data_IF_334008393684
#
_entry.id   IF_334008393684
#
_cell.length_a   1.000
_cell.length_b   1.000
_cell.length_c   1.000
_cell.angle_alpha   90.00
_cell.angle_beta   90.00
_cell.angle_gamma   90.00
#
_symmetry.space_group_name_H-M   'P 1'
#
loop_
_entity.id
_entity.type
_entity.pdbx_description
1 polymer ?
#
# COMPACT_ATOMS: atom_id res chain seq x y z
N UNK A 1 -23.80 17.74 -7.00
CA UNK A 1 -24.02 17.03 -8.42
C UNK A 1 -22.88 15.34 -8.09
N UNK A 2 -23.35 14.20 -7.66
CA UNK A 2 -22.65 13.05 -8.04
C UNK A 2 -21.82 13.22 -9.48
N UNK A 3 -20.74 13.16 -9.75
CA UNK A 3 -19.87 12.79 -10.85
C UNK A 3 -20.28 11.71 -10.99
N UNK A 4 -20.83 10.99 -12.22
CA UNK A 4 -20.64 9.26 -13.01
C UNK A 4 -19.54 9.32 -13.54
N UNK A 5 -19.11 7.83 -12.91
CA UNK A 5 -18.07 7.99 -13.81
C UNK A 5 -18.72 6.53 -14.85
N UNK A 6 -17.76 6.27 -15.90
CA UNK A 6 -17.43 4.66 -16.53
C UNK A 6 -16.86 3.68 -15.58
N UNK A 7 -16.91 2.69 -16.22
CA UNK A 7 -15.91 1.56 -15.54
C UNK A 7 -14.87 1.47 -15.96
N UNK A 8 -14.36 2.46 -17.20
CA UNK A 8 -13.11 2.18 -17.28
C UNK A 8 -12.24 4.20 -16.84
N UNK A 9 -13.48 4.62 -16.28
CA UNK A 9 -12.74 5.97 -15.34
C UNK A 9 -12.58 5.59 -13.90
N UNK A 10 -13.62 4.41 -13.69
CA UNK A 10 -13.85 4.60 -12.16
C UNK A 10 -12.01 3.03 -12.27
N UNK A 11 -11.71 2.58 -13.18
CA UNK A 11 -10.74 1.70 -13.09
C UNK A 11 -9.19 2.88 -13.11
N UNK A 12 -9.23 3.88 -13.86
CA UNK A 12 -8.37 4.71 -14.10
C UNK A 12 -8.47 5.73 -12.62
N UNK A 13 -9.58 5.85 -11.89
CA UNK A 13 -9.37 6.45 -10.43
C UNK A 13 -8.67 5.73 -9.40
N UNK A 14 -9.13 4.05 -9.60
CA UNK A 14 -8.13 3.38 -8.76
C UNK A 14 -6.87 3.08 -9.16
N UNK A 15 -6.46 3.50 -10.40
CA UNK A 15 -5.09 3.12 -11.02
C UNK A 15 -4.63 4.55 -10.13
N UNK A 16 -4.98 5.91 -10.11
CA UNK A 16 -4.49 7.32 -9.82
C UNK A 16 -4.33 7.13 -8.36
N UNK A 17 -5.11 6.13 -7.24
CA UNK A 17 -5.03 6.16 -6.18
C UNK A 17 -3.95 5.06 -5.50
N UNK A 18 -3.34 3.90 -6.20
CA UNK A 18 -2.55 3.06 -6.64
C UNK A 18 -1.09 3.91 -6.61
N UNK A 19 -1.36 4.64 -8.06
CA UNK A 19 0.08 5.55 -8.66
C UNK A 19 0.71 6.69 -7.07
N UNK A 20 -0.38 7.24 -6.65
CA UNK A 20 -0.20 7.98 -5.48
C UNK A 20 0.82 6.94 -4.43
N UNK A 21 0.35 6.11 -4.09
CA UNK A 21 0.93 5.46 -2.38
C UNK A 21 2.21 4.93 -3.36
N UNK A 22 2.89 4.56 -4.21
CA UNK A 22 3.62 4.11 -5.02
C UNK A 22 4.84 4.93 -5.28
N UNK A 23 4.18 6.52 -5.80
CA UNK A 23 5.27 7.52 -5.54
C UNK A 23 5.32 7.91 -4.49
N UNK A 24 4.59 7.93 -3.48
CA UNK A 24 4.93 8.10 -1.95
C UNK A 24 6.35 7.53 -1.58
N UNK A 25 6.50 6.14 -1.84
CA UNK A 25 7.19 5.05 -1.73
C UNK A 25 8.29 5.02 -1.99
N UNK A 26 8.34 5.68 -3.80
CA UNK A 26 9.54 5.46 -4.15
C UNK A 26 10.39 6.74 -3.77
N UNK A 27 9.55 8.04 -3.59
CA UNK A 27 10.02 9.63 -3.56
C UNK A 27 10.51 9.36 -1.95
N UNK A 28 9.78 9.20 -1.32
CA UNK A 28 9.70 9.95 -0.18
C UNK A 28 10.74 9.13 1.03
N UNK A 29 10.20 7.57 0.73
CA UNK A 29 10.65 6.60 1.63
C UNK A 29 12.35 6.56 1.94
N UNK A 30 13.37 6.82 1.03
CA UNK A 30 14.56 6.78 1.14
C UNK A 30 14.95 8.19 2.24
N UNK A 31 14.37 9.07 1.83
CA UNK A 31 14.52 10.55 2.55
C UNK A 31 14.49 10.56 3.95
N UNK A 32 13.81 9.74 4.42
CA UNK A 32 13.31 8.86 5.49
C UNK A 32 13.66 7.93 6.43
N UNK A 33 14.66 7.01 6.00
CA UNK A 33 15.56 6.28 6.73
C UNK A 33 16.27 6.13 7.64
N UNK A 34 15.34 5.64 8.72
CA UNK A 34 16.05 5.64 10.09
C UNK A 34 16.90 4.61 10.50
N UNK A 35 18.05 4.57 11.54
CA UNK A 35 18.94 3.72 11.57
C UNK A 35 18.40 2.31 12.63
N UNK A 36 19.09 1.64 12.33
CA UNK A 36 18.73 0.43 13.79
C UNK A 36 17.77 -0.71 13.38
N UNK A 37 17.09 -0.98 14.31
CA UNK A 37 16.19 -1.72 14.76
C UNK A 37 14.91 -1.12 14.56
N UNK A 38 14.09 -0.11 14.40
CA UNK A 38 13.60 0.47 13.70
C UNK A 38 13.33 0.63 12.36
N UNK A 39 14.45 0.73 11.58
CA UNK A 39 14.77 0.64 10.33
C UNK A 39 14.11 -0.23 9.76
N UNK A 40 14.61 -1.50 10.00
CA UNK A 40 13.88 -3.12 9.67
C UNK A 40 12.41 -3.07 9.82
N UNK A 41 11.54 -2.88 10.81
CA UNK A 41 10.35 -2.83 10.99
C UNK A 41 10.29 -1.92 9.52
N UNK A 42 10.37 -0.77 9.72
CA UNK A 42 10.28 0.43 8.94
C UNK A 42 10.22 -0.77 7.04
N UNK A 43 10.85 -1.12 7.02
CA UNK A 43 11.52 -2.00 5.57
C UNK A 43 10.15 -2.97 5.82
N UNK A 44 9.88 -3.74 6.63
CA UNK A 44 8.88 -5.11 6.54
C UNK A 44 7.81 -4.17 6.29
N UNK A 45 7.30 -3.36 6.93
CA UNK A 45 5.68 -2.71 6.42
C UNK A 45 5.83 -2.07 5.12
N UNK A 46 7.14 -1.36 4.77
CA UNK A 46 7.30 -0.43 3.56
C UNK A 46 6.79 -2.29 2.21
N UNK A 47 7.59 -2.93 2.53
CA UNK A 47 7.23 -4.54 1.88
C UNK A 47 5.79 -4.84 1.76
N UNK A 48 5.26 -4.56 3.19
CA UNK A 48 3.86 -5.58 3.07
C UNK A 48 2.87 -4.41 2.01
N UNK A 49 2.86 -3.01 2.45
CA UNK A 49 2.54 -2.00 1.60
C UNK A 49 2.63 -2.52 0.23
N UNK A 50 4.07 -2.11 -0.32
CA UNK A 50 4.15 -2.50 -1.75
C UNK A 50 3.41 -3.61 -2.28
N UNK A 51 3.62 -5.23 -1.66
CA UNK A 51 2.77 -6.04 -2.09
C UNK A 51 1.80 -6.09 -2.22
N UNK A 52 0.68 -5.59 -0.65
CA UNK A 52 -0.77 -4.64 -1.41
C UNK A 52 -1.12 -3.88 -2.19
N UNK A 53 -0.08 -3.25 -2.71
CA UNK A 53 -0.59 -2.42 -4.26
C UNK A 53 0.30 -3.18 -5.00
N UNK A 54 0.75 -3.76 -5.35
CA UNK A 54 1.16 -4.16 -6.09
C UNK A 54 0.15 -5.58 -6.83
N UNK A 55 -0.12 -6.08 -5.83
CA UNK A 55 -1.67 -6.99 -6.30
C UNK A 55 -2.66 -6.59 -6.67
N UNK A 56 -3.01 -5.32 -6.27
CA UNK A 56 -4.36 -4.09 -6.38
C UNK A 56 -3.93 -3.44 -8.19
N UNK A 57 -2.89 -3.10 -8.33
CA UNK A 57 -1.99 -2.82 -9.53
C UNK A 57 -2.73 -3.67 -10.72
N UNK A 58 -2.40 -5.03 -10.20
CA UNK A 58 -2.31 -6.51 -11.44
C UNK A 58 -3.93 -6.71 -11.22
N UNK A 59 -4.80 -6.23 -10.55
CA UNK A 59 -5.88 -6.24 -10.58
C UNK A 59 -7.08 -5.12 -11.84
N UNK A 60 -6.50 -4.12 -11.30
CA UNK A 60 -6.65 -2.37 -11.80
C UNK A 60 -6.53 -3.08 -13.23
N UNK A 61 -4.86 -3.12 -13.56
CA UNK A 61 -4.78 -3.46 -14.78
C UNK A 61 -5.54 -4.42 -15.83
N UNK A 62 -6.05 -5.38 -15.53
CA UNK A 62 -6.77 -6.53 -15.87
C UNK A 62 -8.02 -5.74 -15.82
N UNK A 63 -8.85 -5.33 -15.40
CA UNK A 63 -9.90 -4.42 -15.75
C UNK A 63 -9.73 -2.87 -16.67
N UNK A 64 -8.78 -2.50 -16.62
CA UNK A 64 -8.11 -1.95 -17.72
C UNK A 64 -7.87 -2.49 -18.81
N UNK A 65 -7.87 -3.29 -19.46
CA UNK A 65 -7.52 -4.36 -20.33
C UNK A 65 -8.61 -4.49 -21.10
N UNK A 66 -9.70 -4.50 -20.60
CA UNK A 66 -11.62 -4.92 -20.65
C UNK A 66 -11.53 -3.72 -22.01
N UNK A 67 -11.08 -2.29 -21.60
CA UNK A 67 -10.83 -1.14 -22.45
C UNK A 67 -10.15 -1.62 -23.95
N UNK A 68 -10.74 -1.83 -25.37
CA UNK A 68 -10.37 -1.82 -26.53
C UNK A 68 -8.33 -0.82 -26.41
N UNK A 69 -8.77 0.72 -26.03
CA UNK A 69 -7.89 1.64 -26.76
C UNK A 69 -6.95 1.97 -25.51
N UNK A 70 -7.34 1.02 -24.40
CA UNK A 70 -6.01 1.20 -23.88
C UNK A 70 -5.22 -0.12 -23.52
N UNK A 71 -6.25 -1.27 -24.12
CA UNK A 71 -5.56 -2.53 -24.36
C UNK A 71 -4.36 -2.35 -25.24
N UNK A 72 -4.08 -1.73 -26.67
CA UNK A 72 -3.49 -1.10 -27.09
C UNK A 72 -2.16 -0.52 -26.46
N UNK A 73 -2.17 0.72 -25.64
CA UNK A 73 -1.67 1.12 -24.93
C UNK A 73 -0.62 0.61 -24.16
N UNK A 74 -1.25 -0.63 -23.56
CA UNK A 74 -0.46 -1.73 -22.50
C UNK A 74 -0.19 -2.62 -23.26
N UNK A 75 -0.26 -2.68 -24.65
CA UNK A 75 0.42 -3.84 -25.01
C UNK A 75 1.80 -3.28 -25.80
N UNK A 76 1.91 -1.63 -25.99
CA UNK A 76 3.32 -0.97 -26.12
C UNK A 76 3.89 -0.80 -25.09
N UNK A 77 3.70 -0.98 -23.79
CA UNK A 77 4.16 -0.53 -22.41
C UNK A 77 4.35 -1.89 -21.36
N UNK A 78 3.81 -2.88 -22.16
CA UNK A 78 3.79 -4.14 -21.13
C UNK A 78 5.09 -4.50 -20.53
N UNK A 79 6.26 -4.21 -21.30
CA UNK A 79 7.63 -4.46 -20.75
C UNK A 79 8.02 -3.57 -18.96
N UNK A 80 7.31 -2.81 -19.08
CA UNK A 80 7.02 -1.89 -17.39
C UNK A 80 6.74 -3.12 -16.80
N UNK A 81 5.57 -3.92 -17.09
CA UNK A 81 4.80 -4.95 -16.20
C UNK A 81 4.99 -6.05 -15.79
N UNK A 82 6.03 -6.85 -17.08
CA UNK A 82 6.60 -7.75 -16.92
C UNK A 82 7.25 -8.21 -15.59
N UNK A 83 8.24 -7.76 -15.34
CA UNK A 83 8.67 -7.97 -14.30
C UNK A 83 7.49 -7.99 -12.76
N UNK A 84 6.86 -7.49 -12.95
CA UNK A 84 5.45 -7.62 -11.59
C UNK A 84 4.52 -8.93 -11.87
N UNK A 85 4.38 -8.95 -13.37
CA UNK A 85 3.65 -10.24 -13.64
C UNK A 85 4.52 -11.73 -13.40
N UNK A 86 5.61 -11.67 -13.83
CA UNK A 86 6.31 -12.90 -13.25
C UNK A 86 6.61 -13.23 -11.79
N UNK A 87 6.22 -11.98 -10.83
CA UNK A 87 6.03 -12.78 -9.10
C UNK A 87 4.44 -12.49 -9.03
N UNK A 88 3.48 -12.42 -9.65
CA UNK A 88 1.97 -12.40 -9.66
C UNK A 88 1.89 -13.51 -8.60
N UNK A 89 2.42 -14.49 -8.90
CA UNK A 89 2.30 -15.88 -7.64
C UNK A 89 2.23 -15.46 -6.39
N UNK A 90 3.65 -15.29 -6.04
CA UNK A 90 4.34 -15.19 -4.82
C UNK A 90 3.94 -13.53 -4.01
N UNK A 91 3.45 -12.73 -5.24
CA UNK A 91 2.67 -11.37 -4.90
C UNK A 91 1.21 -11.45 -4.20
N UNK A 92 0.61 -12.70 -4.72
CA UNK A 92 -0.47 -12.89 -4.07
C UNK A 92 -0.84 -13.94 -3.26
N UNK A 93 0.42 -14.55 -3.08
CA UNK A 93 0.33 -15.33 -1.38
C UNK A 93 0.73 -14.11 -0.64
N UNK A 94 1.92 -13.88 -1.12
CA UNK A 94 2.08 -12.59 0.57
C UNK A 94 1.09 -12.15 1.08
N UNK A 95 0.38 -11.41 -0.13
CA UNK A 95 -1.21 -10.12 0.18
C UNK A 95 -2.09 -10.75 0.84
N UNK A 96 -2.43 -12.20 0.58
CA UNK A 96 -3.43 -13.01 1.17
C UNK A 96 -2.81 -13.73 2.33
N UNK A 97 -1.91 -14.02 2.86
CA UNK A 97 -1.24 -14.24 3.94
C UNK A 97 -0.95 -13.46 5.02
N UNK A 98 -0.50 -12.00 4.51
CA UNK A 98 -0.91 -11.19 5.41
C UNK A 98 -2.05 -10.29 5.86
N UNK A 99 -3.24 -10.55 5.25
CA UNK A 99 -4.52 -10.13 5.35
C UNK A 99 -5.24 -11.17 6.46
N UNK A 100 -4.75 -12.32 6.25
CA UNK A 100 -5.33 -13.53 6.76
C UNK A 100 -4.97 -13.30 8.00
N UNK A 101 -4.05 -12.91 8.40
CA UNK A 101 -2.85 -13.40 9.67
C UNK A 101 -3.60 -11.80 10.87
N UNK A 102 -4.01 -11.19 10.50
CA UNK A 102 -4.24 -9.92 11.32
C UNK A 102 -5.80 -9.82 11.19
N UNK A 103 -6.49 -10.11 10.00
CA UNK A 103 -7.94 -8.87 9.87
C UNK A 103 -8.80 -10.07 10.13
N UNK A 104 -8.77 -11.58 9.34
CA UNK A 104 -10.18 -12.87 9.78
C UNK A 104 -9.38 -13.37 10.30
N UNK A 105 -10.67 -14.12 11.32
CA UNK A 105 -10.64 -14.79 12.51
C UNK A 105 -10.29 -16.18 12.58
N UNK A 106 -9.06 -16.74 11.21
CA UNK A 106 -8.79 -17.96 11.16
C UNK A 106 -6.92 -17.77 11.88
N UNK A 107 -7.23 -18.01 12.90
CA UNK A 107 -5.94 -17.93 13.93
C UNK A 107 -4.42 -18.83 13.69
N UNK A 108 -4.06 -19.05 12.34
CA UNK A 108 -3.10 -19.80 12.31
C UNK A 108 -2.13 -19.11 10.66
N UNK A 109 -1.32 -18.65 11.55
CA UNK A 109 0.03 -19.24 10.57
C UNK A 109 0.24 -20.13 9.69
N UNK A 110 -0.15 -19.76 8.15
CA UNK A 110 -0.20 -21.30 7.33
C UNK A 110 1.13 -20.95 6.74
N UNK A 111 1.58 -20.13 6.15
CA UNK A 111 2.95 -20.14 5.72
C UNK A 111 3.09 -18.82 6.32
N UNK A 112 4.62 -18.59 6.75
CA UNK A 112 4.81 -17.12 7.52
C UNK A 112 6.02 -16.36 5.81
N UNK A 113 6.00 -14.98 5.89
CA UNK A 113 6.23 -14.09 4.56
C UNK A 113 7.76 -15.23 4.39
N UNK A 114 8.73 -15.47 5.10
CA UNK A 114 9.69 -16.22 4.76
C UNK A 114 9.63 -17.45 3.97
N UNK A 115 8.92 -18.32 4.40
CA UNK A 115 8.57 -19.25 4.12
C UNK A 115 7.96 -19.49 2.39
N UNK A 116 6.79 -18.35 2.34
CA UNK A 116 7.29 -17.93 0.78
C UNK A 116 7.82 -17.48 -0.29
N UNK A 117 8.36 -16.58 0.48
CA UNK A 117 10.15 -16.15 -0.67
C UNK A 117 10.57 -17.13 -0.30
N UNK A 118 11.07 -18.17 -0.03
CA UNK A 118 11.95 -19.08 0.08
C UNK A 118 11.35 -19.90 -1.01
N UNK A 119 10.12 -20.66 -1.00
CA UNK A 119 9.25 -21.26 -1.85
C UNK A 119 9.37 -21.25 -3.34
N UNK A 120 9.03 -19.41 -3.53
CA UNK A 120 8.74 -18.82 -4.80
C UNK A 120 10.13 -18.48 -5.27
N UNK A 121 11.72 -18.50 -4.52
CA UNK A 121 12.35 -17.36 -4.53
C UNK A 121 12.36 -15.96 -5.00
N UNK A 122 11.27 -15.53 -4.18
CA UNK A 122 10.82 -14.13 -4.27
C UNK A 122 12.19 -12.65 -3.30
N UNK A 123 12.25 -12.03 -4.35
CA UNK A 123 13.62 -11.23 -4.15
C UNK A 123 13.37 -10.32 -2.99
N UNK A 124 14.23 -9.81 -1.90
CA UNK A 124 13.69 -9.34 -0.49
C UNK A 124 14.55 -8.00 -0.54
N UNK A 125 15.17 -7.88 -0.97
CA UNK A 125 16.20 -6.61 -1.49
C UNK A 125 14.62 -5.60 -1.06
N UNK A 126 15.43 -4.41 -0.62
CA UNK A 126 14.55 -3.40 -0.36
C UNK A 126 14.50 -2.12 -2.06
N UNK A 127 15.57 -2.32 -2.58
CA UNK A 127 15.74 -2.00 -3.75
C UNK A 127 15.16 -2.69 -5.17
N UNK A 128 15.06 -3.72 -4.53
CA UNK A 128 13.86 -4.69 -5.96
C UNK A 128 12.14 -4.46 -5.53
N UNK A 129 11.87 -3.97 -3.95
CA UNK A 129 10.78 -3.53 -3.97
C UNK A 129 10.44 -2.01 -4.51
N UNK A 130 11.26 -1.51 -4.51
CA UNK A 130 11.78 0.10 -4.77
C UNK A 130 11.57 0.12 -6.32
N UNK A 131 12.12 -1.05 -7.19
CA UNK A 131 12.21 -1.16 -8.56
C UNK A 131 11.04 -1.35 -8.98
N UNK A 132 10.18 -1.91 -8.43
CA UNK A 132 8.72 -2.59 -8.57
C UNK A 132 7.45 -1.01 -8.33
N UNK A 133 7.87 -0.30 -7.46
CA UNK A 133 7.29 0.59 -7.49
C UNK A 133 7.11 1.72 -8.35
N UNK A 134 8.82 2.43 -9.01
CA UNK A 134 9.18 2.40 -9.67
C UNK A 134 8.41 2.60 -10.86
N UNK A 135 8.22 1.19 -11.81
CA UNK A 135 7.71 0.40 -12.19
C UNK A 135 6.23 1.12 -12.90
N UNK A 136 5.60 0.70 -11.60
CA UNK A 136 4.33 1.18 -11.72
C UNK A 136 3.95 2.43 -11.45
N UNK A 137 4.91 3.22 -10.88
CA UNK A 137 4.58 4.80 -10.31
C UNK A 137 4.85 5.13 -12.34
N UNK A 138 5.78 5.14 -13.14
CA UNK A 138 6.37 5.31 -14.41
C UNK A 138 5.24 4.65 -15.33
N UNK A 139 4.43 3.57 -15.07
CA UNK A 139 3.29 3.35 -16.36
C UNK A 139 2.24 3.86 -16.06
N UNK A 140 1.75 4.43 -14.59
CA UNK A 140 0.29 5.48 -14.28
C UNK A 140 0.71 6.20 -15.05
N UNK A 141 2.31 6.74 -14.80
CA UNK A 141 2.09 8.61 -15.73
C UNK A 141 1.97 8.62 -17.00
N UNK A 142 2.43 7.37 -18.07
CA UNK A 142 2.17 7.21 -19.41
C UNK A 142 0.38 6.88 -19.34
N UNK A 143 0.45 5.92 -18.89
CA UNK A 143 -1.72 5.80 -18.85
C UNK A 143 -1.96 7.19 -18.52
N UNK A 144 -1.82 8.19 -17.23
CA UNK A 144 -2.50 9.18 -17.44
C UNK A 144 -2.25 10.44 -18.45
N UNK A 145 -0.98 10.35 -18.89
CA UNK A 145 -0.76 10.77 -19.92
C UNK A 145 -1.40 11.52 -21.26
N UNK A 146 -2.04 9.85 -21.72
CA UNK A 146 -3.15 9.25 -22.88
C UNK A 146 -4.21 9.10 -22.34
N UNK A 147 -4.49 9.31 -21.63
CA UNK A 147 -6.63 9.17 -20.78
C UNK A 147 -6.57 10.27 -20.05
N UNK A 148 -5.94 11.50 -20.53
CA UNK A 148 -5.84 13.14 -20.02
C UNK A 148 -7.43 13.37 -19.21
N UNK A 149 -8.35 13.38 -20.12
CA UNK A 149 -9.92 13.85 -20.03
C UNK A 149 -10.53 12.84 -19.26
N UNK A 150 -10.29 11.63 -19.52
CA UNK A 150 -10.97 10.21 -18.49
C UNK A 150 -10.60 10.12 -17.10
N UNK A 151 -9.14 10.87 -16.78
CA UNK A 151 -8.28 11.57 -15.52
C UNK A 151 -8.89 12.53 -15.07
N UNK A 152 -8.96 13.23 -15.65
CA UNK A 152 -9.70 14.43 -15.28
C UNK A 152 -11.49 14.61 -14.77
N UNK A 153 -12.19 13.46 -15.04
CA UNK A 153 -13.09 13.07 -14.27
C UNK A 153 -12.95 12.51 -13.29
N UNK A 154 -12.11 11.43 -13.16
CA UNK A 154 -11.41 10.94 -12.32
C UNK A 154 -11.21 11.56 -11.50
N UNK A 155 -10.27 12.49 -11.24
CA UNK A 155 -9.72 13.16 -10.58
C UNK A 155 -11.10 14.52 -10.01
N UNK A 156 -12.05 15.01 -10.70
CA UNK A 156 -12.65 15.52 -9.76
C UNK A 156 -13.98 14.73 -9.01
N UNK A 157 -14.56 13.70 -9.59
CA UNK A 157 -14.58 12.28 -8.72
C UNK A 157 -13.78 11.82 -7.11
N UNK A 158 -12.75 11.91 -7.66
CA UNK A 158 -11.33 11.97 -6.52
C UNK A 158 -11.33 13.06 -5.52
N UNK A 159 -11.14 14.35 -5.45
CA UNK A 159 -11.47 15.79 -4.85
C UNK A 159 -12.70 15.65 -4.18
N UNK A 160 -14.17 14.95 -5.16
CA UNK A 160 -15.83 15.27 -4.43
C UNK A 160 -15.46 13.63 -2.95
N UNK A 161 -14.79 13.00 -3.38
CA UNK A 161 -14.64 11.57 -2.36
C UNK A 161 -13.91 11.82 -1.21
N UNK A 162 -12.90 12.63 -1.73
CA UNK A 162 -11.69 13.41 -0.50
C UNK A 162 -12.35 13.91 0.67
N UNK A 163 -13.48 14.45 -0.09
CA UNK A 163 -13.52 15.98 0.45
C UNK A 163 -13.04 17.26 1.10
N UNK A 164 -12.93 17.99 2.00
CA UNK A 164 -11.39 19.15 2.61
C UNK A 164 -10.61 18.09 3.19
N UNK A 165 -9.62 18.09 2.21
CA UNK A 165 -8.46 17.59 2.75
C UNK A 165 -8.55 17.31 4.54
N UNK A 166 -8.48 16.15 5.02
CA UNK A 166 -8.63 16.35 6.68
C UNK A 166 -7.02 16.05 6.69
N UNK A 167 -6.92 18.01 7.08
CA UNK A 167 -5.89 18.24 8.03
C UNK A 167 -4.99 17.52 8.71
N UNK A 168 -4.98 16.26 9.09
CA UNK A 168 -4.17 15.80 9.99
C UNK A 168 -3.18 16.90 11.02
N UNK A 169 -3.82 17.61 10.93
CA UNK A 169 -3.63 18.59 12.43
C UNK A 169 -3.56 17.59 13.84
N UNK A 170 -2.55 16.74 13.87
CA UNK A 170 -2.45 16.70 15.20
C UNK A 170 -2.22 17.19 16.23
N UNK A 171 -3.09 17.46 16.97
CA UNK A 171 -3.79 18.43 18.09
C UNK A 171 -3.22 17.83 19.23
N UNK A 172 -2.57 16.14 19.08
CA UNK A 172 -1.21 16.06 19.96
C UNK A 172 0.23 16.10 19.37
N UNK A 173 0.80 17.01 19.69
CA UNK A 173 2.50 16.65 19.90
C UNK A 173 2.60 15.10 20.14
N UNK A 174 3.49 14.39 19.82
CA UNK A 174 4.06 13.12 20.34
C UNK A 174 3.81 13.19 22.01
N UNK A 175 4.67 14.05 22.31
CA UNK A 175 4.65 14.41 24.27
C UNK A 175 3.81 14.12 24.57
N UNK A 176 2.67 15.00 23.74
CA UNK A 176 0.96 14.38 24.55
C UNK A 176 0.76 13.45 24.24
N UNK A 177 0.60 12.82 23.46
CA UNK A 177 0.29 10.92 23.11
C UNK A 177 1.39 10.14 24.61
N UNK A 178 2.51 10.53 24.52
CA UNK A 178 3.34 9.65 25.63
C UNK A 178 2.54 10.44 26.80
N UNK A 179 2.77 11.08 27.15
CA UNK A 179 2.25 11.33 28.53
C UNK A 179 0.56 10.93 28.62
N UNK A 180 -0.12 11.13 27.96
CA UNK A 180 -1.51 10.64 28.20
C UNK A 180 -1.78 9.25 28.37
N UNK A 181 -0.44 8.26 27.32
CA UNK A 181 -0.32 6.48 27.30
C UNK A 181 0.54 6.40 28.68
N UNK A 182 1.22 7.39 29.59
CA UNK A 182 2.05 6.62 30.39
C UNK A 182 0.94 7.08 31.71
N UNK A 183 0.19 7.83 31.60
CA UNK A 183 -1.27 8.64 32.78
C UNK A 183 -1.77 7.09 32.58
N UNK A 184 -2.29 6.21 31.47
CA UNK A 184 -3.15 5.32 31.59
C UNK A 184 -2.24 4.07 32.33
N UNK A 185 -1.12 3.91 31.75
CA UNK A 185 -0.15 3.14 32.22
C UNK A 185 0.38 2.49 33.65
N UNK A 186 0.21 4.33 33.99
CA UNK A 186 0.33 4.35 35.80
C UNK A 186 -0.92 4.12 36.70
N UNK A 187 -2.24 4.19 36.06
CA UNK A 187 -3.65 3.47 36.43
C UNK A 187 -3.71 2.21 36.45
N UNK A 188 -3.22 2.11 34.86
CA UNK A 188 -3.12 0.27 35.15
C UNK A 188 -2.52 -0.30 36.11
N UNK A 189 -0.95 -0.02 36.39
CA UNK A 189 -0.17 -0.27 37.24
C UNK A 189 -0.42 0.02 38.42
N UNK A 190 -0.99 1.00 38.92
CA UNK A 190 -1.78 1.07 40.53
C UNK A 190 -2.79 0.04 40.58
N UNK A 191 -3.77 -0.39 39.53
CA UNK A 191 -4.51 -1.17 39.51
C UNK A 191 -4.61 -2.50 40.09
N UNK A 192 -3.34 -3.28 38.80
CA UNK A 192 -2.94 -4.67 38.76
C UNK A 192 -2.27 -4.87 40.10
N UNK A 193 -1.63 -3.84 40.86
CA UNK A 193 -1.05 -3.80 41.87
C UNK A 193 -2.14 -3.87 43.30
N UNK A 194 -3.06 -3.42 43.19
CA UNK A 194 -3.54 -3.52 44.26
C UNK A 194 -4.65 -5.18 44.03
N UNK A 195 -4.44 -6.12 43.07
CA UNK A 195 -5.27 -7.19 43.34
C UNK A 195 -4.20 -8.45 43.00
N UNK A 196 -3.26 -7.54 43.46
CA UNK A 196 -2.11 -8.69 43.43
C UNK A 196 -0.77 -8.89 41.98
N UNK A 197 -1.19 -8.14 41.17
CA UNK A 197 -0.71 -8.32 39.90
C UNK A 197 0.20 -7.73 39.39
N UNK A 198 1.45 -7.89 38.96
CA UNK A 198 2.57 -7.65 38.67
C UNK A 198 2.82 -6.95 37.11
N UNK A 199 3.20 -5.58 36.62
CA UNK A 199 3.58 -5.34 35.34
C UNK A 199 5.21 -5.33 35.16
N UNK A 200 6.05 -6.10 36.00
CA UNK A 200 7.06 -6.49 35.33
C UNK A 200 6.99 -8.23 34.98
#
# INVERSE_FOLDING_TARGET
>A
MSVKLTDFESDLLRLSIVHNRFESIYLEYPNHMVEGRKALFLKHLFREIVVEQLHNFIKIRNDLRKNSKFEKLDEIIKIMVEPILEHKKPIKELRNNYVSHIQEGGRKFKETTNEIVLKYNFPTSFSFYQYLAGLVSYYSLIVKNNFKEEYKKSAKKYEAIRGEQIQINSGFKMKDVDDKIQKILFELKNSLEKHGFSIT
#
